data_IF_271933759936
#
_entry.id   IF_271933759936
#
_cell.length_a   1.000
_cell.length_b   1.000
_cell.length_c   1.000
_cell.angle_alpha   90.00
_cell.angle_beta   90.00
_cell.angle_gamma   90.00
#
_symmetry.space_group_name_H-M   'P 1'
#
loop_
_entity.id
_entity.type
_entity.pdbx_description
1 polymer ?
#
# COMPACT_ATOMS: atom_id res chain seq x y z
N UNK A 1 -5.18 4.58 -11.00
CA UNK A 1 -4.31 5.58 -12.76
C UNK A 1 -2.94 5.23 -12.26
N UNK A 2 -2.16 5.10 -13.47
CA UNK A 2 -0.77 6.08 -13.41
C UNK A 2 -0.50 6.72 -14.63
N UNK A 3 0.31 8.22 -13.90
CA UNK A 3 0.65 9.02 -14.68
C UNK A 3 1.92 9.13 -14.31
N UNK A 4 3.23 9.30 -15.35
CA UNK A 4 4.32 10.21 -15.46
C UNK A 4 4.54 11.24 -15.82
N UNK A 5 5.04 12.10 -14.84
CA UNK A 5 5.39 13.59 -15.05
C UNK A 5 6.43 14.12 -14.68
N UNK A 6 7.22 15.27 -15.21
CA UNK A 6 8.44 16.01 -15.25
C UNK A 6 7.73 17.75 -14.58
N UNK A 7 8.63 18.44 -14.07
CA UNK A 7 8.56 19.42 -13.47
C UNK A 7 9.23 20.48 -14.41
N UNK A 8 8.69 21.12 -16.15
CA UNK A 8 9.61 22.41 -17.04
C UNK A 8 8.33 23.09 -16.74
N UNK A 9 8.84 24.49 -16.87
CA UNK A 9 8.35 25.68 -17.04
C UNK A 9 7.55 25.94 -19.23
N UNK A 10 6.25 25.61 -18.82
CA UNK A 10 5.11 25.73 -19.71
C UNK A 10 4.14 24.74 -19.76
N UNK A 11 2.93 25.76 -19.54
CA UNK A 11 1.30 25.05 -19.16
C UNK A 11 0.78 24.58 -21.00
N UNK A 12 0.31 23.71 -20.43
CA UNK A 12 -0.44 22.49 -21.44
C UNK A 12 -2.08 22.41 -20.93
N UNK A 13 -2.81 22.23 -21.71
CA UNK A 13 -4.44 21.28 -20.88
C UNK A 13 -4.04 20.41 -21.91
N UNK A 14 -4.83 19.29 -21.97
CA UNK A 14 -5.38 17.93 -22.42
C UNK A 14 -6.91 17.78 -22.33
N UNK A 15 -7.91 17.77 -23.42
CA UNK A 15 -9.12 17.25 -23.24
C UNK A 15 -9.16 15.95 -23.68
N UNK A 16 -9.10 14.81 -22.85
CA UNK A 16 -9.74 13.34 -23.14
C UNK A 16 -11.13 13.26 -23.40
N UNK A 17 -10.64 13.43 -24.89
CA UNK A 17 -12.18 12.78 -25.85
C UNK A 17 -12.43 11.01 -26.08
N UNK A 18 -13.37 11.07 -25.34
CA UNK A 18 -13.84 9.68 -25.30
C UNK A 18 -13.85 9.40 -27.16
N UNK A 19 -13.32 8.89 -27.83
CA UNK A 19 -12.96 8.14 -29.11
C UNK A 19 -11.64 6.88 -28.82
N UNK A 20 -12.16 6.09 -29.18
CA UNK A 20 -10.76 4.78 -28.81
C UNK A 20 -11.05 4.12 -27.84
N UNK A 21 -12.25 3.14 -27.30
CA UNK A 21 -12.19 2.06 -26.86
C UNK A 21 -12.41 1.40 -28.63
N UNK A 22 -10.76 0.49 -28.99
CA UNK A 22 -11.01 -0.68 -29.23
C UNK A 22 -10.26 -1.37 -28.89
N UNK A 23 -10.94 -2.68 -28.77
CA UNK A 23 -9.76 -4.37 -28.08
C UNK A 23 -8.65 -4.58 -28.71
N UNK A 24 -8.03 -4.78 -27.80
CA UNK A 24 -6.75 -6.14 -28.70
C UNK A 24 -6.59 -7.31 -27.44
N UNK A 25 -7.26 -8.10 -27.01
CA UNK A 25 -7.38 -9.55 -27.25
C UNK A 25 -6.55 -10.10 -28.27
N UNK A 26 -5.08 -10.01 -27.79
CA UNK A 26 -4.39 -11.32 -29.10
C UNK A 26 -3.82 -12.72 -27.66
N UNK A 27 -4.35 -13.35 -27.93
CA UNK A 27 -3.80 -15.05 -27.53
C UNK A 27 -3.32 -15.14 -28.47
N UNK A 28 -1.64 -15.66 -27.83
CA UNK A 28 -1.13 -16.73 -28.25
C UNK A 28 0.23 -16.34 -27.36
N UNK A 29 1.18 -17.64 -27.37
CA UNK A 29 0.61 -18.88 -26.90
C UNK A 29 1.85 -19.44 -26.18
N UNK A 30 1.34 -20.62 -25.57
CA UNK A 30 2.09 -21.43 -25.13
C UNK A 30 2.68 -22.44 -26.31
N UNK A 31 4.38 -22.64 -26.58
CA UNK A 31 4.60 -23.65 -27.56
C UNK A 31 3.29 -24.59 -27.62
N UNK A 32 2.86 -25.36 -28.67
CA UNK A 32 3.52 -26.52 -29.32
C UNK A 32 2.97 -26.90 -30.76
N UNK A 33 4.14 -27.01 -31.48
CA UNK A 33 4.05 -28.23 -32.89
C UNK A 33 3.43 -26.98 -34.00
N UNK A 34 4.55 -27.94 -35.20
CA UNK A 34 4.45 -27.45 -36.55
C UNK A 34 3.39 -28.06 -37.40
N UNK A 35 2.86 -27.68 -38.17
CA UNK A 35 3.28 -28.62 -39.68
C UNK A 35 2.35 -27.16 -41.12
N UNK A 36 3.50 -27.74 -41.86
CA UNK A 36 3.32 -27.04 -42.99
C UNK A 36 1.75 -26.91 -43.64
N UNK A 37 1.98 -25.38 -44.34
CA UNK A 37 1.58 -25.63 -45.98
C UNK A 37 0.51 -24.01 -46.42
N UNK A 38 1.13 -23.45 -47.43
CA UNK A 38 1.32 -22.58 -48.54
C UNK A 38 0.86 -21.50 -49.01
N UNK A 39 0.97 -20.62 -49.22
CA UNK A 39 0.73 -19.55 -50.11
C UNK A 39 -0.42 -19.55 -51.26
N UNK A 40 -1.38 -18.38 -50.79
CA UNK A 40 -2.18 -18.17 -51.99
C UNK A 40 -2.18 -16.69 -51.67
N UNK A 41 -2.38 -15.73 -53.08
CA UNK A 41 -2.41 -14.98 -52.93
C UNK A 41 -3.89 -14.44 -53.98
N UNK A 42 -4.19 -12.79 -53.47
CA UNK A 42 -5.23 -12.37 -54.20
C UNK A 42 -6.62 -12.49 -54.62
N UNK A 43 -7.68 -11.55 -54.00
CA UNK A 43 -8.97 -11.43 -55.25
C UNK A 43 -9.89 -11.75 -54.83
N UNK A 44 -11.14 -11.37 -54.12
CA UNK A 44 -12.28 -10.99 -54.54
C UNK A 44 -12.91 -10.23 -53.45
N UNK A 45 -14.22 -9.43 -53.93
CA UNK A 45 -15.59 -8.88 -53.08
C UNK A 45 -15.50 -7.54 -52.04
N UNK A 46 -16.44 -6.66 -51.94
CA UNK A 46 -16.84 -5.88 -52.91
C UNK A 46 -17.20 -4.37 -52.28
N UNK A 47 -17.11 -3.52 -53.08
CA UNK A 47 -17.31 -2.10 -52.82
C UNK A 47 -18.57 -1.86 -51.76
N UNK A 48 -17.92 -1.09 -50.65
CA UNK A 48 -18.85 -0.28 -49.72
C UNK A 48 -18.00 1.27 -49.75
N UNK A 49 -19.50 2.20 -50.73
CA UNK A 49 -19.32 3.49 -51.00
C UNK A 49 -18.79 3.82 -49.47
N UNK A 50 -17.98 5.07 -49.47
CA UNK A 50 -17.54 5.91 -48.40
C UNK A 50 -17.97 6.98 -48.12
N UNK A 51 -18.75 7.07 -47.29
CA UNK A 51 -19.53 8.45 -47.02
C UNK A 51 -18.54 9.29 -45.74
N UNK A 52 -17.30 9.67 -46.35
CA UNK A 52 -16.48 10.83 -45.40
C UNK A 52 -16.58 11.75 -46.28
N UNK A 53 -16.89 12.89 -45.97
CA UNK A 53 -17.23 14.52 -46.34
C UNK A 53 -15.64 14.93 -46.94
N UNK A 54 -16.01 15.13 -47.68
CA UNK A 54 -14.58 15.85 -48.86
C UNK A 54 -13.96 16.45 -47.83
N UNK A 55 -14.28 17.21 -47.40
CA UNK A 55 -13.51 18.49 -46.32
C UNK A 55 -12.73 17.80 -45.17
N UNK A 56 -13.33 16.48 -44.81
CA UNK A 56 -12.58 15.70 -44.19
C UNK A 56 -10.87 14.92 -44.46
N UNK A 57 -11.38 14.83 -45.80
CA UNK A 57 -9.91 14.45 -46.58
C UNK A 57 -8.82 15.26 -46.76
N UNK A 58 -9.83 16.25 -46.80
CA UNK A 58 -8.61 17.83 -47.50
C UNK A 58 -7.63 18.22 -46.46
N UNK A 59 -8.47 18.33 -45.15
CA UNK A 59 -8.44 18.47 -44.24
C UNK A 59 -6.61 17.46 -43.46
N UNK A 60 -6.90 15.80 -43.59
CA UNK A 60 -6.31 15.38 -43.24
C UNK A 60 -4.85 14.94 -44.17
N UNK A 61 -5.24 15.32 -45.25
CA UNK A 61 -4.31 15.43 -46.50
C UNK A 61 -3.31 17.12 -46.12
N UNK A 62 -4.23 17.94 -45.32
CA UNK A 62 -3.54 19.00 -44.96
C UNK A 62 -2.65 18.61 -43.74
N UNK A 63 -2.77 18.36 -42.93
CA UNK A 63 -2.60 17.80 -41.81
C UNK A 63 -1.10 16.83 -42.07
N UNK A 64 -1.31 15.86 -42.98
CA UNK A 64 -0.39 15.35 -43.29
C UNK A 64 1.09 15.67 -44.05
N UNK A 65 0.76 17.02 -44.60
CA UNK A 65 1.66 17.73 -45.46
C UNK A 65 2.78 18.87 -44.59
N UNK A 66 2.13 19.30 -42.93
CA UNK A 66 2.34 20.29 -42.31
C UNK A 66 3.49 19.59 -41.37
N UNK A 67 4.53 19.23 -41.84
CA UNK A 67 5.72 18.79 -40.82
C UNK A 67 6.34 20.64 -40.72
N UNK A 68 5.49 21.22 -40.00
CA UNK A 68 6.89 22.42 -39.43
C UNK A 68 6.09 23.37 -38.10
N UNK A 69 6.55 23.36 -36.88
CA UNK A 69 6.27 24.17 -35.66
C UNK A 69 4.65 25.29 -35.70
N UNK A 70 4.11 24.56 -34.52
CA UNK A 70 2.98 25.41 -34.32
C UNK A 70 3.24 26.59 -33.76
N UNK A 71 2.43 28.23 -34.79
CA UNK A 71 2.67 28.70 -34.20
C UNK A 71 0.86 29.43 -33.65
N UNK A 72 1.05 29.52 -31.89
CA UNK A 72 -0.71 29.97 -31.76
C UNK A 72 -0.67 31.56 -31.93
N UNK A 73 -1.75 31.87 -32.34
CA UNK A 73 -2.11 33.58 -32.26
C UNK A 73 -3.30 33.46 -31.90
N UNK A 74 -3.54 34.16 -30.79
CA UNK A 74 -5.25 34.59 -29.83
C UNK A 74 -5.29 35.33 -30.56
N UNK A 75 -7.35 34.83 -30.64
CA UNK A 75 -8.33 36.11 -31.26
C UNK A 75 -8.35 37.72 -30.75
N UNK A 76 -7.87 38.31 -30.54
CA UNK A 76 -7.82 39.53 -29.97
C UNK A 76 -7.19 40.55 -30.51
N UNK A 77 -6.23 40.11 -31.49
CA UNK A 77 -5.20 41.21 -32.39
C UNK A 77 -4.28 42.65 -31.60
N UNK A 78 -4.02 41.74 -30.25
CA UNK A 78 -3.05 42.50 -29.73
C UNK A 78 -2.08 42.13 -29.17
N UNK A 79 -0.61 41.95 -29.93
CA UNK A 79 0.72 42.19 -29.17
C UNK A 79 0.85 42.47 -27.64
N UNK A 80 1.06 41.42 -26.45
CA UNK A 80 1.55 41.43 -25.16
C UNK A 80 3.19 41.82 -25.18
N UNK A 81 3.75 42.24 -24.52
CA UNK A 81 5.15 42.79 -24.37
C UNK A 81 5.00 41.83 -22.82
N UNK A 82 6.55 41.01 -23.20
CA UNK A 82 7.00 40.26 -22.22
C UNK A 82 7.32 40.91 -20.93
N UNK A 83 6.58 41.20 -19.65
CA UNK A 83 7.40 41.46 -18.17
C UNK A 83 7.80 40.76 -17.35
N UNK A 84 9.02 40.77 -17.07
CA UNK A 84 9.54 39.63 -16.43
C UNK A 84 9.20 39.28 -14.40
N UNK A 85 9.60 38.42 -14.35
CA UNK A 85 9.15 38.28 -12.30
C UNK A 85 7.66 38.25 -11.83
N UNK A 86 7.60 36.70 -11.80
CA UNK A 86 7.23 35.88 -10.78
C UNK A 86 7.48 34.55 -10.68
N UNK A 87 7.86 33.58 -10.03
CA UNK A 87 8.22 32.46 -10.14
C UNK A 87 6.35 31.76 -9.92
N UNK A 88 5.62 31.50 -10.87
CA UNK A 88 4.34 30.50 -10.01
C UNK A 88 4.32 29.34 -10.36
N UNK A 89 4.80 28.24 -9.29
CA UNK A 89 4.76 26.67 -9.60
C UNK A 89 3.58 26.42 -9.35
N UNK A 90 2.92 25.66 -9.79
CA UNK A 90 2.05 24.45 -9.86
C UNK A 90 2.33 23.35 -10.56
N UNK A 91 2.23 22.36 -9.69
CA UNK A 91 2.04 20.90 -10.41
C UNK A 91 1.04 20.33 -9.66
N UNK A 92 -0.12 20.67 -10.58
CA UNK A 92 -1.66 20.33 -10.29
C UNK A 92 -1.90 19.34 -11.15
N UNK A 93 -2.38 17.77 -10.59
CA UNK A 93 -3.29 16.51 -11.21
C UNK A 93 -4.80 17.03 -10.81
N UNK A 94 -5.53 17.05 -11.74
CA UNK A 94 -6.96 17.18 -11.60
C UNK A 94 -7.40 16.28 -12.06
N UNK A 95 -8.08 15.25 -11.30
CA UNK A 95 -8.48 14.58 -11.75
C UNK A 95 -10.39 14.68 -11.34
N UNK A 96 -11.58 14.30 -12.33
CA UNK A 96 -12.81 14.56 -12.28
C UNK A 96 -13.48 13.36 -12.32
N UNK A 97 -14.48 13.25 -11.41
CA UNK A 97 -14.99 12.29 -11.31
C UNK A 97 -16.65 12.57 -11.25
N UNK A 98 -17.47 11.47 -11.75
CA UNK A 98 -18.91 11.42 -11.59
C UNK A 98 -19.62 9.91 -10.92
N UNK A 99 -20.14 9.97 -9.64
CA UNK A 99 -21.38 9.18 -9.57
C UNK A 99 -22.01 8.92 -10.39
N UNK A 100 -22.01 7.61 -10.46
CA UNK A 100 -23.28 7.36 -11.37
C UNK A 100 -24.79 7.69 -11.21
N UNK A 101 -24.29 7.56 -9.73
CA UNK A 101 -26.58 7.58 -9.26
C UNK A 101 -26.75 9.02 -8.74
N UNK A 102 -25.76 10.02 -8.70
CA UNK A 102 -25.69 11.20 -7.66
C UNK A 102 -25.73 12.32 -8.63
N UNK A 103 -25.09 12.30 -9.96
CA UNK A 103 -24.52 13.29 -10.42
C UNK A 103 -23.76 14.27 -9.95
N UNK A 104 -23.16 13.87 -8.74
CA UNK A 104 -22.17 14.35 -7.94
C UNK A 104 -20.66 14.78 -8.76
N UNK A 105 -20.14 15.86 -8.45
CA UNK A 105 -18.69 16.08 -9.26
C UNK A 105 -18.11 16.05 -8.17
N UNK A 106 -16.93 14.98 -8.52
CA UNK A 106 -15.93 15.08 -7.15
C UNK A 106 -14.54 15.11 -8.33
N UNK A 107 -13.83 15.96 -7.76
CA UNK A 107 -12.78 16.60 -8.08
C UNK A 107 -11.48 16.67 -7.16
N UNK A 108 -10.22 15.68 -7.74
CA UNK A 108 -9.22 15.85 -6.73
C UNK A 108 -7.87 16.09 -7.43
N UNK A 109 -7.46 17.25 -6.79
CA UNK A 109 -6.54 18.15 -7.03
C UNK A 109 -5.30 17.15 -6.78
N UNK A 110 -4.37 16.72 -7.13
CA UNK A 110 -2.76 16.12 -6.78
C UNK A 110 -1.94 17.40 -6.70
N UNK A 111 -1.84 17.75 -5.84
CA UNK A 111 -0.60 19.08 -5.87
C UNK A 111 1.27 18.92 -4.78
N UNK A 112 1.89 19.46 -5.83
CA UNK A 112 2.80 19.07 -5.60
C UNK A 112 3.53 19.98 -4.63
N UNK A 113 3.17 19.79 -3.19
CA UNK A 113 3.98 20.77 -1.34
C UNK A 113 3.52 20.29 -0.55
N UNK A 114 4.17 20.15 0.14
CA UNK A 114 4.15 19.73 1.35
C UNK A 114 2.72 20.57 2.11
N UNK A 115 1.68 20.00 3.17
CA UNK A 115 0.80 20.03 3.56
C UNK A 115 0.17 19.09 4.52
N UNK A 116 0.60 19.73 5.77
CA UNK A 116 0.38 18.36 7.25
C UNK A 116 -1.07 18.00 7.28
N UNK A 117 -1.93 18.72 6.82
CA UNK A 117 -3.04 17.68 6.41
C UNK A 117 -3.34 16.75 5.68
N UNK A 118 -2.41 16.65 4.89
CA UNK A 118 -1.98 15.35 3.38
C UNK A 118 -3.28 15.44 2.64
N UNK A 119 -4.58 15.44 3.46
CA UNK A 119 -5.63 15.53 2.43
C UNK A 119 -6.70 17.02 3.08
N UNK A 120 -7.20 17.80 1.91
CA UNK A 120 -8.00 18.71 2.26
C UNK A 120 -9.46 18.93 1.21
N UNK A 121 -10.42 19.62 2.06
CA UNK A 121 -11.50 20.26 0.95
C UNK A 121 -11.55 21.66 0.70
N UNK A 122 -10.99 21.63 -0.62
CA UNK A 122 -10.96 23.13 -1.00
C UNK A 122 -12.51 24.22 -1.29
N UNK A 123 -12.71 25.76 -0.32
CA UNK A 123 -13.27 25.95 0.11
C UNK A 123 -14.53 25.97 -1.45
N UNK A 124 -15.94 25.55 -1.10
CA UNK A 124 -16.89 25.79 -1.81
C UNK A 124 -17.35 25.82 -2.75
N UNK A 125 -18.67 24.95 -2.82
CA UNK A 125 -19.74 25.31 -4.14
C UNK A 125 -19.67 26.54 -5.29
N UNK A 126 -19.75 25.44 -6.35
CA UNK A 126 -19.82 26.47 -7.71
C UNK A 126 -21.79 26.23 -8.15
N UNK A 127 -22.28 27.52 -8.60
CA UNK A 127 -23.95 27.51 -8.79
C UNK A 127 -24.20 26.63 -10.00
N UNK A 128 -24.99 25.57 -9.88
CA UNK A 128 -25.39 24.96 -10.58
C UNK A 128 -25.30 22.78 -10.94
N UNK A 129 -23.85 22.88 -10.42
CA UNK A 129 -23.96 21.74 -10.12
C UNK A 129 -23.99 20.89 -8.83
N UNK A 130 -24.11 20.31 -7.69
CA UNK A 130 -23.45 19.30 -6.75
C UNK A 130 -21.79 19.27 -6.93
N UNK A 131 -21.05 20.12 -6.69
CA UNK A 131 -19.28 19.84 -7.16
C UNK A 131 -18.79 19.81 -5.36
N UNK A 132 -17.79 18.72 -5.04
CA UNK A 132 -17.14 18.77 -4.31
C UNK A 132 -15.24 19.07 -4.93
N UNK A 133 -14.66 19.42 -3.84
CA UNK A 133 -13.14 19.86 -4.48
C UNK A 133 -12.55 19.74 -3.85
N UNK A 134 -11.12 18.49 -3.78
CA UNK A 134 -10.32 18.07 -2.35
C UNK A 134 -8.78 18.08 -3.40
N UNK A 135 -8.12 18.60 -2.49
CA UNK A 135 -6.52 18.35 -2.50
C UNK A 135 -5.84 17.19 -1.84
N UNK A 136 -4.94 16.88 -2.84
CA UNK A 136 -4.02 15.94 -2.39
C UNK A 136 -3.01 16.41 -2.77
N UNK A 137 -1.72 16.33 -0.83
CA UNK A 137 -0.29 16.43 -0.96
C UNK A 137 0.21 15.33 -1.72
N UNK A 138 1.01 15.68 -2.71
CA UNK A 138 2.19 14.63 -3.36
C UNK A 138 3.36 15.01 -2.68
N UNK A 139 3.55 15.92 -1.76
CA UNK A 139 4.96 16.54 -1.42
C UNK A 139 5.60 17.21 -2.20
N UNK A 140 7.23 17.63 -1.92
CA UNK A 140 7.59 18.20 -2.74
C UNK A 140 8.27 17.42 -3.82
N UNK A 141 7.78 17.54 -4.89
CA UNK A 141 8.55 16.51 -6.37
C UNK A 141 9.53 17.11 -6.60
N UNK A 142 10.92 16.77 -6.68
CA UNK A 142 11.91 17.21 -7.33
C UNK A 142 12.09 17.57 -9.19
N UNK A 143 12.95 17.85 -9.35
CA UNK A 143 12.45 17.83 -11.25
C UNK A 143 13.24 16.84 -11.87
N UNK A 144 12.65 15.97 -11.92
CA UNK A 144 12.76 14.76 -12.25
C UNK A 144 11.70 13.83 -12.93
N UNK A 145 11.77 12.86 -13.30
CA UNK A 145 10.28 12.22 -13.53
C UNK A 145 9.72 11.12 -12.32
N UNK A 146 9.23 11.46 -12.36
CA UNK A 146 8.32 10.97 -11.28
C UNK A 146 6.99 9.79 -11.70
N UNK A 147 6.77 8.70 -11.18
CA UNK A 147 5.43 7.57 -11.77
C UNK A 147 4.58 7.84 -10.17
N UNK A 148 3.40 8.70 -10.73
CA UNK A 148 2.07 8.57 -9.67
C UNK A 148 1.09 7.79 -9.77
N UNK A 149 0.69 6.98 -8.86
CA UNK A 149 -0.50 5.95 -8.81
C UNK A 149 -1.14 6.32 -7.72
N UNK A 150 -2.54 6.50 -8.66
CA UNK A 150 -3.52 6.82 -7.73
C UNK A 150 -4.59 5.81 -7.68
N UNK A 151 -5.04 5.52 -6.33
CA UNK A 151 -6.28 4.34 -6.41
C UNK A 151 -7.63 5.50 -6.18
N UNK A 152 -8.21 5.79 -7.04
CA UNK A 152 -9.35 6.90 -7.14
C UNK A 152 -10.24 6.14 -6.15
N UNK A 153 -10.93 5.31 -6.30
CA UNK A 153 -11.71 4.50 -5.28
C UNK A 153 -11.68 5.03 -3.98
N UNK A 154 -10.65 4.48 -3.08
CA UNK A 154 -9.76 4.86 -1.69
C UNK A 154 -9.66 6.86 -1.78
N UNK A 155 -8.97 7.33 -2.68
CA UNK A 155 -9.19 8.42 -2.77
C UNK A 155 -10.40 9.32 -2.43
N UNK A 156 -11.21 9.23 -3.35
CA UNK A 156 -12.44 9.56 -3.23
C UNK A 156 -13.46 9.48 -1.84
N UNK A 157 -13.36 7.72 -1.40
CA UNK A 157 -13.90 7.18 -0.06
C UNK A 157 -13.53 8.56 0.60
N UNK A 158 -12.02 8.38 0.69
CA UNK A 158 -11.57 8.96 2.12
C UNK A 158 -11.35 10.81 2.13
N UNK A 159 -11.74 11.34 0.69
CA UNK A 159 -11.98 12.60 0.29
C UNK A 159 -13.64 12.73 0.87
N UNK A 160 -14.50 12.18 0.41
CA UNK A 160 -15.79 12.34 1.20
C UNK A 160 -16.00 12.18 2.74
N UNK A 161 -15.05 10.89 3.35
CA UNK A 161 -15.42 10.93 4.86
C UNK A 161 -14.77 12.32 5.31
N UNK A 162 -13.99 12.73 4.70
CA UNK A 162 -13.45 13.84 5.62
C UNK A 162 -14.09 15.41 5.49
N UNK A 163 -15.67 15.27 5.18
CA UNK A 163 -16.62 16.20 5.23
C UNK A 163 -17.20 16.14 6.11
N UNK A 164 -17.43 14.33 6.60
CA UNK A 164 -18.23 14.89 7.77
C UNK A 164 -17.80 14.69 9.38
N UNK A 165 -17.50 16.60 9.26
CA UNK A 165 -17.12 16.69 10.73
C UNK A 165 -17.97 17.09 11.24
N UNK A 166 -19.26 17.60 11.04
CA UNK A 166 -20.18 18.07 12.14
C UNK A 166 -21.15 16.76 12.60
N UNK A 167 -20.96 16.22 13.85
CA UNK A 167 -21.86 15.47 14.85
C UNK A 167 -22.68 14.66 14.34
N UNK A 168 -22.66 13.54 13.84
CA UNK A 168 -22.93 12.36 14.02
C UNK A 168 -22.43 11.28 13.58
N UNK A 169 -21.96 9.86 14.36
CA UNK A 169 -21.09 8.68 13.28
C UNK A 169 -21.97 8.49 12.08
N UNK A 170 -21.93 8.90 11.26
CA UNK A 170 -22.40 8.01 9.59
C UNK A 170 -20.73 7.89 9.12
N UNK A 171 -20.69 6.41 9.43
CA UNK A 171 -19.53 5.59 8.87
C UNK A 171 -18.15 6.42 8.06
N UNK A 172 -17.02 5.72 7.63
CA UNK A 172 -16.69 6.43 7.03
C UNK A 172 -17.04 5.67 5.19
N UNK A 173 -17.19 6.55 4.41
CA UNK A 173 -17.40 6.29 2.82
C UNK A 173 -16.80 5.36 2.28
N UNK A 174 -17.70 4.24 1.99
CA UNK A 174 -16.88 3.18 1.13
C UNK A 174 -17.53 3.07 0.33
N UNK A 175 -16.49 3.02 -1.08
CA UNK A 175 -17.10 3.01 -2.63
C UNK A 175 -16.65 1.69 -3.26
N UNK A 176 -17.67 1.36 -4.34
CA UNK A 176 -17.41 0.16 -4.77
C UNK A 176 -17.31 -0.19 -6.40
N UNK A 177 -16.76 -1.10 -6.93
CA UNK A 177 -16.44 -0.57 -8.77
C UNK A 177 -17.34 -0.06 -9.14
N UNK A 178 -17.66 0.45 -9.91
CA UNK A 178 -19.11 0.73 -10.96
C UNK A 178 -19.62 2.17 -10.04
N UNK A 179 -19.21 2.51 -8.78
CA UNK A 179 -20.04 4.05 -8.39
C UNK A 179 -19.19 4.74 -8.73
N UNK A 180 -18.00 5.18 -9.19
CA UNK A 180 -17.55 5.52 -9.69
C UNK A 180 -16.65 5.98 -10.88
N UNK A 181 -17.00 7.15 -12.41
CA UNK A 181 -16.73 7.14 -13.70
C UNK A 181 -15.35 8.42 -13.69
N UNK A 182 -14.44 8.10 -14.69
CA UNK A 182 -13.62 8.94 -14.91
C UNK A 182 -14.09 10.23 -15.83
N UNK A 183 -14.02 11.28 -15.93
CA UNK A 183 -14.71 12.02 -16.99
C UNK A 183 -13.57 12.89 -17.50
N UNK A 184 -12.62 13.29 -16.90
CA UNK A 184 -11.76 13.81 -17.12
C UNK A 184 -10.35 13.97 -16.47
N UNK A 185 -9.06 13.83 -16.83
CA UNK A 185 -7.57 14.67 -16.36
C UNK A 185 -7.01 15.83 -16.87
N UNK A 186 -7.12 16.84 -15.71
CA UNK A 186 -6.56 18.02 -16.04
C UNK A 186 -5.10 18.15 -15.34
N UNK A 187 -3.87 18.89 -15.97
CA UNK A 187 -2.65 19.00 -15.43
C UNK A 187 -3.15 21.23 -15.22
N UNK A 188 -2.49 21.49 -13.80
CA UNK A 188 -2.32 23.20 -14.05
C UNK A 188 -0.96 23.33 -13.38
N UNK A 189 -0.78 24.16 -14.10
CA UNK A 189 0.83 24.93 -14.31
C UNK A 189 2.20 24.42 -15.08
N UNK A 190 2.95 24.38 -14.91
CA UNK A 190 4.02 24.47 -16.37
C UNK A 190 4.29 22.60 -15.75
N UNK A 191 3.96 21.24 -17.15
CA UNK A 191 4.48 19.88 -16.73
C UNK A 191 3.89 19.91 -17.88
N UNK A 192 5.15 18.50 -18.11
CA UNK A 192 5.91 17.87 -18.96
C UNK A 192 5.21 16.38 -18.56
N UNK A 193 4.29 16.18 -19.31
CA UNK A 193 3.91 14.47 -18.88
C UNK A 193 4.16 13.87 -20.04
N UNK A 194 4.06 12.27 -19.76
CA UNK A 194 4.52 11.39 -20.97
C UNK A 194 3.14 10.99 -21.49
N UNK A 195 3.38 10.98 -23.00
CA UNK A 195 2.23 10.42 -23.94
C UNK A 195 1.64 9.43 -23.50
N UNK A 196 1.95 8.92 -22.86
CA UNK A 196 0.76 7.46 -22.49
C UNK A 196 0.18 7.97 -20.90
N UNK A 197 -0.44 7.46 -20.72
CA UNK A 197 -1.89 8.11 -19.25
C UNK A 197 -2.14 6.44 -19.21
N UNK A 198 -1.84 5.59 -18.28
CA UNK A 198 -2.85 4.26 -17.97
C UNK A 198 -3.60 4.27 -16.78
N UNK A 199 -5.10 3.92 -17.27
CA UNK A 199 -5.98 3.12 -16.33
C UNK A 199 -5.56 1.38 -16.17
N UNK A 200 -5.62 1.49 -15.06
CA UNK A 200 -5.44 -0.02 -14.75
C UNK A 200 -6.27 -0.76 -13.43
N UNK A 201 -7.24 -2.02 -13.34
CA UNK A 201 -8.20 -1.96 -12.55
C UNK A 201 -6.91 -2.37 -11.20
N UNK A 202 -5.81 -2.90 -10.92
CA UNK A 202 -4.66 -2.40 -10.18
C UNK A 202 -3.53 -2.35 -10.58
N UNK A 203 -2.65 -1.87 -9.13
CA UNK A 203 -1.13 -1.73 -9.01
C UNK A 203 -0.46 -2.31 -8.15
N UNK A 204 -0.74 -3.18 -8.10
CA UNK A 204 -0.71 -4.28 -6.46
C UNK A 204 0.83 -4.08 -6.25
N UNK A 205 1.78 -4.31 -7.32
CA UNK A 205 3.10 -4.55 -7.46
C UNK A 205 3.56 -2.99 -6.82
N UNK A 206 2.99 -2.13 -8.06
CA UNK A 206 3.55 -0.46 -7.09
C UNK A 206 3.46 -0.13 -6.06
N UNK A 207 2.10 -0.72 -5.22
CA UNK A 207 1.67 -0.22 -4.01
C UNK A 207 3.14 -1.14 -2.53
N UNK A 208 3.25 -2.63 -3.48
CA UNK A 208 3.93 -3.41 -2.94
C UNK A 208 5.14 -2.70 -2.84
N UNK A 209 5.69 -2.17 -3.66
CA UNK A 209 7.19 -1.64 -3.48
C UNK A 209 7.44 -0.31 -2.97
N UNK A 210 6.21 0.69 -3.11
CA UNK A 210 6.11 1.56 -2.10
C UNK A 210 5.86 1.71 -0.63
N UNK A 211 5.29 1.11 -0.62
CA UNK A 211 6.23 0.36 1.16
C UNK A 211 6.91 0.02 1.30
N UNK A 212 7.30 -1.09 0.52
CA UNK A 212 9.14 -1.52 0.79
C UNK A 212 10.26 -0.07 0.83
N UNK A 213 9.54 0.60 -0.27
CA UNK A 213 10.63 2.17 -0.36
C UNK A 213 10.75 2.76 0.90
N UNK A 214 9.24 3.29 1.41
CA UNK A 214 9.06 3.85 2.74
C UNK A 214 9.86 3.33 3.52
N UNK A 215 9.80 1.72 4.30
CA UNK A 215 10.14 1.31 5.09
C UNK A 215 12.14 1.66 4.99
N UNK A 216 12.60 1.30 4.32
CA UNK A 216 14.29 1.10 4.00
C UNK A 216 14.31 3.45 4.16
N UNK A 217 13.81 3.85 4.04
CA UNK A 217 13.40 5.21 3.73
C UNK A 217 13.32 6.03 5.09
N UNK A 218 12.51 4.96 5.85
CA UNK A 218 12.20 5.60 6.85
C UNK A 218 12.50 4.88 8.34
N UNK A 219 13.59 3.95 8.04
CA UNK A 219 14.06 3.38 8.97
C UNK A 219 15.27 4.14 9.93
N UNK A 220 14.93 4.25 11.07
CA UNK A 220 15.55 4.69 12.32
C UNK A 220 17.20 3.96 12.41
N UNK A 221 18.44 4.88 13.44
CA UNK A 221 19.50 4.52 13.20
C UNK A 221 19.63 3.08 14.07
N UNK A 222 18.69 3.11 15.25
CA UNK A 222 18.60 1.45 15.86
C UNK A 222 18.23 0.55 15.12
N UNK A 223 17.24 0.91 13.52
CA UNK A 223 16.54 -0.68 12.45
C UNK A 223 15.22 -0.51 13.16
N UNK A 224 14.63 0.52 13.86
CA UNK A 224 13.26 0.03 13.93
C UNK A 224 12.36 1.38 13.35
N UNK A 225 11.12 1.43 13.30
CA UNK A 225 10.05 2.14 12.90
C UNK A 225 9.73 2.66 14.13
N UNK A 226 10.03 4.03 14.71
CA UNK A 226 9.10 4.28 16.12
C UNK A 226 7.81 5.09 15.60
N UNK A 227 6.63 4.34 16.62
CA UNK A 227 5.19 4.54 16.35
C UNK A 227 5.53 6.31 16.85
N UNK A 228 5.30 6.66 16.52
CA UNK A 228 4.93 8.54 16.73
C UNK A 228 3.87 8.60 17.73
N UNK A 229 3.21 8.25 17.87
CA UNK A 229 2.14 8.01 18.99
C UNK A 229 1.65 8.07 20.32
N UNK A 230 1.46 8.07 21.45
CA UNK A 230 1.36 7.68 22.29
C UNK A 230 0.65 6.34 22.25
N UNK A 231 0.74 5.06 23.41
CA UNK A 231 -0.24 4.29 23.00
C UNK A 231 -0.61 3.37 24.81
N UNK A 232 -1.85 3.97 25.18
CA UNK A 232 -2.54 3.78 26.69
C UNK A 232 -2.97 2.34 26.79
N UNK A 233 -2.74 1.74 27.46
CA UNK A 233 -3.36 0.15 27.45
C UNK A 233 -3.69 -0.03 29.07
N UNK A 234 -4.44 -0.48 28.93
CA UNK A 234 -5.15 -1.70 30.54
C UNK A 234 -6.25 -0.30 31.49
N UNK A 235 -7.01 0.86 30.98
CA UNK A 235 -7.20 1.77 31.43
C UNK A 235 -5.91 2.79 31.83
N UNK A 236 -5.07 2.83 30.81
CA UNK A 236 -3.77 4.17 30.94
C UNK A 236 -3.16 3.22 32.31
N UNK A 237 -2.98 2.02 32.54
CA UNK A 237 -2.21 1.37 33.51
C UNK A 237 -0.63 0.93 32.87
N UNK A 238 -0.88 0.65 31.52
CA UNK A 238 0.57 0.55 30.65
C UNK A 238 0.36 1.53 29.80
N UNK A 239 1.49 2.81 29.52
CA UNK A 239 1.39 3.62 28.89
C UNK A 239 3.08 3.64 27.98
N UNK A 240 2.89 3.05 26.69
CA UNK A 240 3.89 3.64 25.87
C UNK A 240 4.14 5.41 25.26
N UNK A 241 5.12 6.12 25.59
CA UNK A 241 5.42 7.49 24.83
C UNK A 241 5.49 6.78 23.67
N UNK A 242 5.51 8.28 23.02
CA UNK A 242 5.57 8.53 21.67
C UNK A 242 7.06 8.06 20.96
N UNK A 243 7.37 7.28 20.10
CA UNK A 243 8.64 6.39 19.81
C UNK A 243 9.02 5.43 20.18
N UNK A 244 7.97 4.25 20.35
CA UNK A 244 7.81 2.90 21.08
C UNK A 244 8.28 2.03 19.72
N UNK A 245 9.24 0.73 20.20
CA UNK A 245 9.28 0.08 18.54
C UNK A 245 7.89 -1.18 19.06
N UNK A 246 7.40 -2.10 18.14
CA UNK A 246 6.53 -2.93 18.19
C UNK A 246 7.03 -4.55 17.29
N UNK A 247 7.12 -5.51 17.74
CA UNK A 247 7.70 -6.85 17.37
C UNK A 247 6.56 -7.12 16.11
N UNK A 248 5.90 -6.78 16.45
CA UNK A 248 4.86 -6.82 15.17
C UNK A 248 5.29 -6.02 14.08
N UNK A 249 5.39 -4.82 14.46
CA UNK A 249 5.72 -4.07 13.40
C UNK A 249 6.86 -4.40 12.49
N UNK A 250 8.37 -4.99 13.30
CA UNK A 250 9.84 -4.92 12.61
C UNK A 250 9.43 -6.60 12.14
N UNK A 251 8.61 -7.46 12.59
CA UNK A 251 7.92 -9.01 11.75
C UNK A 251 7.42 -8.31 10.05
N UNK A 252 6.44 -7.55 10.42
CA UNK A 252 5.74 -7.23 9.13
C UNK A 252 6.99 -6.33 8.09
N UNK A 253 7.63 -5.61 8.85
CA UNK A 253 8.82 -5.17 8.22
C UNK A 253 10.18 -5.87 7.25
N UNK A 254 10.51 -7.29 8.17
CA UNK A 254 11.05 -8.14 7.77
C UNK A 254 10.54 -8.70 6.24
N UNK A 255 9.33 -9.12 6.84
CA UNK A 255 8.19 -9.80 5.55
C UNK A 255 8.22 -8.98 4.40
N UNK A 256 8.17 -8.10 4.43
CA UNK A 256 8.03 -6.90 3.38
C UNK A 256 9.24 -6.92 2.58
N UNK A 257 10.23 -6.55 3.45
CA UNK A 257 11.46 -6.48 2.66
C UNK A 257 12.09 -7.35 1.76
N UNK A 258 11.96 -8.39 2.93
CA UNK A 258 12.70 -9.67 2.27
C UNK A 258 11.72 -10.24 1.00
N UNK A 259 10.50 -9.89 0.83
CA UNK A 259 9.84 -10.08 -0.08
C UNK A 259 10.31 -9.53 -1.03
N UNK A 260 10.38 -8.28 -1.38
CA UNK A 260 10.68 -7.03 -1.92
C UNK A 260 12.15 -7.33 -2.58
N UNK A 261 13.22 -7.56 -1.47
CA UNK A 261 14.25 -8.23 -1.80
C UNK A 261 14.05 -9.22 -3.39
N UNK A 262 12.78 -10.70 -3.02
CA UNK A 262 12.80 -11.35 -3.49
C UNK A 262 13.08 -11.37 -5.24
N UNK A 263 11.65 -10.22 -5.50
CA UNK A 263 11.38 -9.55 -6.17
C UNK A 263 11.77 -8.80 -7.48
N UNK A 264 12.84 -8.13 -7.01
CA UNK A 264 14.15 -7.01 -7.08
C UNK A 264 15.58 -7.26 -7.16
N UNK A 265 15.90 -8.34 -6.72
CA UNK A 265 17.21 -8.56 -6.23
C UNK A 265 18.10 -7.46 -5.51
N UNK A 266 17.13 -6.27 -5.16
CA UNK A 266 17.73 -4.94 -4.29
C UNK A 266 18.51 -5.16 -3.33
N UNK A 267 19.59 -5.20 -2.73
CA UNK A 267 20.03 -5.59 -1.61
C UNK A 267 19.67 -4.27 -0.50
N UNK A 268 19.28 -3.47 -1.19
CA UNK A 268 18.92 -2.60 0.32
C UNK A 268 17.73 -2.86 1.07
N UNK A 269 16.70 -4.00 0.67
CA UNK A 269 15.86 -4.41 1.65
C UNK A 269 16.57 -5.59 2.28
N UNK A 270 17.52 -5.85 2.20
CA UNK A 270 18.01 -7.22 2.95
C UNK A 270 18.80 -6.54 4.08
N UNK A 271 19.35 -5.24 3.52
CA UNK A 271 20.36 -4.32 4.37
C UNK A 271 19.49 -3.80 6.02
N UNK A 272 18.40 -3.35 5.32
CA UNK A 272 17.15 -2.65 6.38
C UNK A 272 16.75 -3.95 6.87
N UNK A 273 16.25 -5.09 6.39
CA UNK A 273 16.03 -5.49 7.43
C UNK A 273 16.76 -6.74 8.51
N UNK A 274 18.16 -6.83 7.95
CA UNK A 274 19.12 -7.02 8.82
C UNK A 274 19.30 -6.62 10.03
N UNK A 275 19.24 -5.04 9.72
CA UNK A 275 19.63 -4.02 10.76
C UNK A 275 18.13 -3.52 11.62
N UNK A 276 17.01 -4.53 10.96
CA UNK A 276 15.67 -4.89 11.85
C UNK A 276 15.83 -5.48 12.71
N UNK A 277 16.48 -6.41 12.94
CA UNK A 277 17.19 -7.39 13.41
C UNK A 277 17.05 -6.90 15.65
N UNK A 278 17.89 -5.72 14.84
CA UNK A 278 19.21 -5.08 16.41
C UNK A 278 17.73 -5.03 17.84
N UNK A 279 16.87 -4.81 17.48
CA UNK A 279 15.50 -4.76 18.52
C UNK A 279 15.04 -5.44 19.24
N UNK A 280 14.88 -6.95 18.34
CA UNK A 280 14.97 -8.68 18.64
C UNK A 280 15.78 -8.52 20.11
N UNK A 281 17.14 -8.48 19.96
CA UNK A 281 18.00 -8.27 21.19
C UNK A 281 18.14 -7.65 22.33
N UNK A 282 17.35 -6.51 22.07
CA UNK A 282 17.34 -5.36 23.21
C UNK A 282 16.20 -5.50 24.29
N UNK A 283 16.43 -5.43 25.37
CA UNK A 283 14.71 -5.36 26.56
C UNK A 283 13.83 -4.65 25.85
N UNK A 284 12.80 -4.84 26.46
CA UNK A 284 11.81 -3.78 26.07
C UNK A 284 12.05 -2.45 27.21
N UNK A 285 13.10 -2.47 28.63
CA UNK A 285 12.99 -1.74 29.52
C UNK A 285 13.96 -0.80 28.48
N UNK A 286 14.96 -1.04 27.54
CA UNK A 286 16.59 -0.45 26.83
C UNK A 286 15.81 -0.68 25.48
N UNK A 287 14.39 -0.22 24.73
CA UNK A 287 13.85 0.85 24.05
C UNK A 287 14.27 -0.39 22.95
N UNK A 288 14.19 -1.96 23.31
CA UNK A 288 13.97 -3.08 22.30
C UNK A 288 12.59 -3.55 22.42
N UNK A 289 12.31 -4.46 21.87
CA UNK A 289 11.46 -5.15 22.03
C UNK A 289 11.22 -6.53 22.38
N UNK A 290 11.83 -7.09 22.87
CA UNK A 290 12.67 -8.40 23.66
C UNK A 290 11.94 -8.41 25.08
N UNK A 291 11.61 -9.61 25.36
CA UNK A 291 10.96 -9.63 27.30
C UNK A 291 11.11 -10.95 27.50
N UNK A 292 10.93 -10.94 28.07
CA UNK A 292 11.09 -12.72 29.15
C UNK A 292 10.21 -13.34 30.01
N UNK A 293 9.28 -14.35 29.92
CA UNK A 293 8.06 -14.72 31.05
C UNK A 293 8.68 -16.10 30.94
N UNK A 294 8.67 -16.78 32.58
CA UNK A 294 9.29 -17.93 32.96
C UNK A 294 10.73 -18.49 32.21
N UNK A 295 11.67 -17.44 31.89
CA UNK A 295 12.92 -18.17 31.44
C UNK A 295 12.79 -18.12 29.77
N UNK A 296 11.60 -17.94 29.20
CA UNK A 296 11.35 -18.27 28.04
C UNK A 296 11.46 -16.76 27.02
N UNK A 297 11.79 -16.57 26.37
CA UNK A 297 11.84 -15.01 25.79
C UNK A 297 10.74 -14.63 24.56
N UNK A 298 10.51 -13.44 25.13
CA UNK A 298 9.22 -13.21 24.27
C UNK A 298 9.73 -11.88 23.46
N UNK A 299 9.02 -11.69 22.30
CA UNK A 299 8.76 -10.30 21.22
C UNK A 299 7.76 -9.70 21.43
N UNK A 300 7.73 -8.78 21.97
CA UNK A 300 6.34 -8.22 22.62
C UNK A 300 6.00 -6.84 21.04
N UNK A 301 4.76 -7.10 21.35
CA UNK A 301 3.90 -5.90 20.21
C UNK A 301 4.05 -4.71 20.95
N UNK A 302 3.82 -4.57 21.66
CA UNK A 302 3.78 -3.45 22.81
C UNK A 302 4.31 -3.42 24.13
N UNK A 303 6.20 -3.18 24.13
CA UNK A 303 6.96 -3.25 24.94
C UNK A 303 6.89 -2.56 26.55
N UNK A 304 5.38 -3.06 27.01
CA UNK A 304 5.03 -2.15 28.01
C UNK A 304 6.35 -2.98 28.90
N UNK A 305 6.11 -2.27 30.62
CA UNK A 305 6.32 -2.65 31.67
C UNK A 305 5.21 -2.65 32.88
N UNK A 306 4.77 -3.68 33.54
CA UNK A 306 5.37 -5.21 33.48
C UNK A 306 4.96 -5.37 31.80
N UNK A 307 5.49 -6.76 31.18
CA UNK A 307 5.09 -7.23 29.66
C UNK A 307 3.54 -7.48 29.76
N UNK A 308 3.39 -7.46 28.56
CA UNK A 308 2.31 -7.16 28.00
C UNK A 308 1.68 -9.21 27.23
N UNK A 309 2.61 -9.31 26.49
CA UNK A 309 2.43 -10.69 25.99
C UNK A 309 1.49 -10.16 24.87
N UNK A 310 1.52 -10.15 23.82
CA UNK A 310 0.26 -10.35 23.21
C UNK A 310 0.51 -10.77 22.27
N UNK A 311 -0.33 -12.15 21.96
CA UNK A 311 -0.11 -13.64 21.19
C UNK A 311 0.02 -13.31 19.42
N UNK A 312 -0.91 -12.85 18.96
CA UNK A 312 -0.37 -12.23 17.42
C UNK A 312 0.33 -11.47 17.03
N UNK A 313 1.10 -10.91 17.92
CA UNK A 313 2.06 -9.51 17.55
C UNK A 313 3.13 -11.16 17.47
N UNK A 314 3.33 -11.67 18.42
CA UNK A 314 4.36 -12.10 19.22
C UNK A 314 4.44 -13.37 17.87
N UNK A 315 3.61 -13.79 17.21
CA UNK A 315 3.28 -14.59 16.17
C UNK A 315 3.77 -14.20 14.72
N UNK A 316 2.89 -13.12 14.64
CA UNK A 316 3.50 -12.05 13.45
C UNK A 316 5.21 -11.58 13.10
N UNK A 317 5.69 -11.61 14.37
CA UNK A 317 7.26 -11.47 14.53
C UNK A 317 7.71 -12.74 14.29
N UNK A 318 7.30 -13.79 14.87
CA UNK A 318 8.37 -15.44 13.94
C UNK A 318 8.30 -15.20 12.99
N UNK A 319 6.76 -15.10 11.92
CA UNK A 319 6.59 -15.17 10.45
C UNK A 319 7.60 -14.32 9.83
N UNK A 320 8.07 -13.15 10.34
CA UNK A 320 8.95 -12.17 9.98
C UNK A 320 10.36 -12.45 10.07
N UNK A 321 10.60 -13.31 10.63
CA UNK A 321 11.56 -13.73 11.44
C UNK A 321 12.52 -14.85 10.60
N UNK A 322 11.14 -16.20 10.50
CA UNK A 322 11.77 -16.93 9.66
C UNK A 322 11.31 -16.25 7.94
N UNK A 323 10.82 -15.66 7.43
CA UNK A 323 10.84 -14.97 5.82
C UNK A 323 12.56 -14.60 5.69
N UNK A 324 12.53 -14.05 6.41
CA UNK A 324 14.23 -12.91 6.43
C UNK A 324 15.70 -14.44 6.97
N UNK A 325 15.20 -15.13 7.55
CA UNK A 325 16.46 -16.62 7.62
C UNK A 325 16.01 -17.51 6.53
N UNK A 326 15.10 -17.54 6.02
CA UNK A 326 14.82 -19.09 4.88
C UNK A 326 14.99 -18.08 3.24
N UNK A 327 15.36 -16.70 3.26
CA UNK A 327 15.85 -15.63 1.74
C UNK A 327 16.77 -16.78 1.29
N UNK A 328 16.64 -16.57 0.22
CA UNK A 328 17.47 -17.07 -1.11
C UNK A 328 17.98 -15.90 -1.45
N UNK A 329 19.70 -16.17 -1.02
CA UNK A 329 20.39 -14.46 -1.16
C UNK A 329 21.10 -15.10 -2.89
N UNK A 330 20.79 -14.47 -3.45
CA UNK A 330 21.40 -14.28 -5.09
C UNK A 330 22.56 -12.80 -5.59
N UNK A 331 23.77 -13.77 -5.46
CA UNK A 331 25.26 -13.29 -5.97
C UNK A 331 25.44 -12.65 -4.48
N UNK A 332 26.91 -11.64 -4.54
CA UNK A 332 27.32 -10.86 -3.40
C UNK A 332 26.61 -9.78 -2.93
N UNK A 333 26.16 -10.12 -1.30
CA UNK A 333 25.89 -9.29 -0.29
C UNK A 333 26.89 -8.71 0.64
N UNK A 334 26.59 -7.65 1.11
CA UNK A 334 27.30 -7.49 2.42
C UNK A 334 26.92 -8.80 3.79
N UNK A 335 28.37 -8.86 4.32
CA UNK A 335 28.55 -9.68 5.43
C UNK A 335 27.15 -9.46 6.54
N UNK A 336 27.21 -7.85 6.66
CA UNK A 336 26.36 -8.01 7.68
C UNK A 336 24.46 -8.23 7.15
N UNK A 337 24.05 -8.44 6.42
CA UNK A 337 23.10 -9.29 5.76
C UNK A 337 23.12 -11.21 5.60
N UNK A 338 24.31 -11.27 5.31
CA UNK A 338 24.61 -12.92 5.59
C UNK A 338 24.35 -12.97 7.16
N UNK A 339 24.76 -12.65 7.99
CA UNK A 339 24.97 -12.25 9.38
C UNK A 339 24.03 -12.44 9.75
N UNK A 340 22.99 -11.36 9.34
CA UNK A 340 21.63 -11.31 9.81
C UNK A 340 20.31 -12.08 9.32
N UNK A 341 20.58 -13.28 8.45
CA UNK A 341 19.96 -14.32 8.29
C UNK A 341 20.26 -15.29 9.43
N UNK A 342 21.05 -15.44 9.85
CA UNK A 342 21.82 -16.33 10.41
C UNK A 342 21.26 -16.45 11.90
N UNK A 343 21.54 -14.63 12.59
CA UNK A 343 20.38 -13.96 13.47
C UNK A 343 19.07 -14.66 13.44
N UNK A 344 18.49 -13.97 12.31
CA UNK A 344 17.21 -14.31 12.26
C UNK A 344 16.62 -15.72 12.41
N UNK A 345 17.37 -16.56 12.04
CA UNK A 345 17.09 -18.07 12.62
C UNK A 345 17.61 -18.38 13.27
N UNK A 346 18.01 -18.01 14.09
CA UNK A 346 18.68 -17.92 15.87
C UNK A 346 17.11 -17.01 16.75
N UNK A 347 17.12 -16.41 16.42
CA UNK A 347 15.73 -15.38 16.87
C UNK A 347 14.16 -16.34 16.51
N UNK A 348 14.09 -17.14 15.70
CA UNK A 348 13.28 -17.54 14.79
C UNK A 348 12.78 -18.66 15.72
N UNK A 349 13.81 -19.70 15.55
CA UNK A 349 13.72 -21.34 16.62
C UNK A 349 13.81 -21.10 17.97
N UNK A 350 14.43 -19.76 19.28
CA UNK A 350 14.37 -19.61 20.56
C UNK A 350 13.07 -18.86 20.38
N UNK A 351 11.89 -18.02 19.29
CA UNK A 351 11.04 -18.03 19.98
C UNK A 351 9.83 -18.67 19.65
N UNK A 352 10.17 -20.01 18.56
CA UNK A 352 9.04 -20.68 18.59
C UNK A 352 9.12 -21.56 19.84
N UNK A 353 9.93 -21.79 20.56
CA UNK A 353 10.43 -22.81 21.61
C UNK A 353 9.55 -21.99 22.59
N UNK A 354 9.80 -20.84 22.60
CA UNK A 354 8.49 -20.48 23.83
C UNK A 354 7.38 -20.37 23.26
N UNK A 355 7.10 -20.31 22.25
CA UNK A 355 5.26 -19.95 21.77
C UNK A 355 4.99 -21.61 22.15
N UNK A 356 5.63 -22.48 21.80
CA UNK A 356 5.38 -23.99 22.21
C UNK A 356 5.05 -23.94 24.09
N UNK A 357 6.06 -23.47 24.44
CA UNK A 357 5.79 -23.44 26.47
C UNK A 357 4.90 -22.77 26.60
N UNK A 358 4.42 -21.58 26.36
CA UNK A 358 3.37 -20.41 26.58
C UNK A 358 2.20 -20.31 26.01
N UNK A 359 2.15 -20.83 24.99
CA UNK A 359 0.81 -21.04 24.37
C UNK A 359 -0.31 -21.83 25.18
N UNK A 360 -0.29 -22.96 25.71
CA UNK A 360 -1.19 -23.07 27.17
C UNK A 360 -2.25 -22.44 27.75
N UNK A 361 -0.73 -21.23 28.11
CA UNK A 361 -1.67 -19.44 29.18
C UNK A 361 -2.61 -19.14 28.16
N UNK A 362 -2.80 -19.22 26.71
CA UNK A 362 -3.30 -18.61 26.18
C UNK A 362 -4.81 -19.08 25.63
N UNK A 363 -4.96 -20.51 26.78
CA UNK A 363 -5.99 -21.63 26.08
C UNK A 363 -6.94 -21.25 27.16
N UNK A 364 -8.04 -20.70 26.84
CA UNK A 364 -9.44 -20.84 28.09
C UNK A 364 -10.21 -22.18 28.27
N UNK A 365 -10.01 -22.73 27.48
CA UNK A 365 -11.07 -24.35 27.05
C UNK A 365 -12.16 -23.92 26.69
N UNK A 366 -12.08 -23.04 26.10
CA UNK A 366 -13.33 -22.16 25.05
C UNK A 366 -13.27 -20.89 24.35
N UNK A 367 -12.07 -20.68 24.35
CA UNK A 367 -11.44 -19.80 23.38
C UNK A 367 -9.98 -19.51 23.47
N UNK A 368 -9.32 -17.73 23.23
CA UNK A 368 -7.89 -17.49 23.42
C UNK A 368 -8.10 -16.29 24.40
N UNK A 369 -7.24 -16.41 24.82
CA UNK A 369 -6.83 -14.87 25.73
C UNK A 369 -5.62 -13.83 24.78
N UNK A 370 -5.90 -12.84 24.91
CA UNK A 370 -4.95 -11.99 23.62
C UNK A 370 -3.76 -11.65 24.24
N UNK A 371 -3.95 -11.61 25.33
CA UNK A 371 -2.87 -11.17 26.07
C UNK A 371 -2.47 -11.72 27.47
N UNK A 372 -1.10 -11.45 28.12
CA UNK A 372 -1.07 -12.10 29.44
C UNK A 372 -1.29 -10.95 30.63
N UNK A 373 -1.56 -9.92 30.11
CA UNK A 373 -1.40 -9.21 31.52
C UNK A 373 -2.09 -8.87 32.83
N UNK A 374 -3.18 -10.19 32.51
CA UNK A 374 -3.74 -10.31 33.47
C UNK A 374 -3.33 -10.97 34.56
N UNK A 375 -1.64 -11.75 34.53
CA UNK A 375 -0.70 -12.17 35.45
C UNK A 375 0.03 -10.77 35.88
N UNK A 376 0.86 -10.30 34.94
CA UNK A 376 1.69 -9.00 35.71
C UNK A 376 0.48 -8.28 36.40
N UNK A 377 -0.76 -7.80 35.86
CA UNK A 377 -1.67 -6.52 36.62
C UNK A 377 -2.91 -7.33 37.94
N UNK A 378 -2.81 -8.21 37.51
CA UNK A 378 -3.50 -8.98 38.96
C UNK A 378 -5.02 -8.71 38.58
N UNK A 379 -5.37 -8.60 37.11
CA UNK A 379 -6.70 -8.42 36.86
C UNK A 379 -7.47 -9.55 35.74
N UNK A 380 -8.59 -9.42 35.32
CA UNK A 380 -9.28 -10.61 34.38
C UNK A 380 -8.43 -10.65 33.11
N UNK A 381 -8.58 -12.06 32.84
CA UNK A 381 -8.11 -12.35 31.34
C UNK A 381 -8.46 -11.02 30.20
N UNK A 382 -7.95 -10.77 29.55
CA UNK A 382 -7.91 -10.03 28.53
C UNK A 382 -8.39 -11.28 27.51
N UNK A 383 -9.45 -11.70 27.41
CA UNK A 383 -10.34 -12.37 26.26
C UNK A 383 -10.21 -11.96 24.68
N UNK A 384 -9.96 -12.46 24.39
CA UNK A 384 -9.79 -12.51 22.36
C UNK A 384 -11.15 -12.28 21.49
N UNK A 385 -11.56 -11.59 21.21
CA UNK A 385 -12.67 -11.69 20.33
C UNK A 385 -13.02 -12.42 19.36
N UNK A 386 -13.70 -12.67 18.84
CA UNK A 386 -13.59 -13.55 17.81
C UNK A 386 -13.43 -14.06 16.68
N UNK A 387 -12.74 -12.67 16.13
CA UNK A 387 -12.02 -12.40 15.08
C UNK A 387 -10.28 -12.14 14.90
N UNK A 388 -9.82 -12.25 16.51
CA UNK A 388 -8.55 -12.08 16.54
C UNK A 388 -8.49 -13.57 17.80
N UNK A 389 -9.26 -14.43 17.87
CA UNK A 389 -9.46 -15.98 18.08
C UNK A 389 -9.18 -16.42 16.53
N UNK A 390 -9.30 -16.22 15.69
CA UNK A 390 -9.45 -16.59 14.30
C UNK A 390 -8.09 -16.18 13.68
N UNK A 391 -7.42 -14.90 14.28
CA UNK A 391 -6.36 -14.75 13.79
C UNK A 391 -5.21 -15.46 14.75
N UNK A 392 -5.17 -15.88 15.71
CA UNK A 392 -4.82 -16.96 16.16
C UNK A 392 -4.46 -18.36 15.72
N UNK A 393 -5.61 -18.53 15.30
CA UNK A 393 -5.92 -19.86 14.74
C UNK A 393 -5.09 -19.62 13.27
N UNK A 394 -5.13 -18.81 12.60
CA UNK A 394 -4.55 -18.58 11.16
C UNK A 394 -3.20 -18.55 11.33
N UNK A 395 -2.66 -17.82 12.33
CA UNK A 395 -0.91 -17.71 12.38
C UNK A 395 -0.54 -19.57 12.86
N UNK A 396 -1.04 -19.63 13.70
CA UNK A 396 -1.05 -21.16 14.21
C UNK A 396 -0.67 -22.46 13.20
N UNK A 397 -1.90 -22.46 12.62
CA UNK A 397 -2.00 -23.18 11.00
C UNK A 397 -0.84 -22.32 9.44
N UNK A 398 -0.13 -21.34 9.82
CA UNK A 398 0.88 -21.07 9.56
C UNK A 398 2.20 -21.22 9.90
N UNK A 399 2.13 -21.28 10.63
CA UNK A 399 3.18 -21.32 11.53
C UNK A 399 3.56 -22.94 11.23
N UNK A 400 2.46 -23.79 11.84
CA UNK A 400 2.67 -25.50 11.24
C UNK A 400 2.64 -25.86 10.30
N UNK A 401 2.35 -24.80 8.72
CA UNK A 401 2.91 -25.08 7.76
C UNK A 401 4.33 -24.93 7.51
N UNK A 402 5.21 -24.30 7.78
CA UNK A 402 6.56 -24.52 7.43
C UNK A 402 7.43 -24.60 8.68
N UNK A 403 7.14 -25.26 9.48
CA UNK A 403 7.49 -26.08 10.79
C UNK A 403 7.29 -27.43 11.28
N UNK A 404 6.33 -27.98 10.35
CA UNK A 404 6.01 -29.21 10.76
C UNK A 404 5.43 -29.45 12.57
N UNK A 405 5.18 -28.65 13.17
CA UNK A 405 5.06 -28.51 14.67
C UNK A 405 3.63 -29.22 15.35
N UNK A 406 3.32 -29.86 16.00
CA UNK A 406 2.77 -31.37 16.09
C UNK A 406 1.59 -30.35 17.06
N UNK A 407 2.54 -29.77 18.24
CA UNK A 407 2.24 -29.04 19.46
C UNK A 407 1.01 -28.14 19.05
N UNK A 408 1.61 -26.88 18.18
CA UNK A 408 0.76 -25.87 17.65
C UNK A 408 -0.48 -26.22 16.99
N UNK A 409 0.04 -27.27 15.84
CA UNK A 409 -1.21 -27.80 15.14
C UNK A 409 -2.35 -28.61 16.17
N UNK A 410 -2.32 -29.41 17.17
CA UNK A 410 -3.42 -30.06 18.16
C UNK A 410 -3.61 -28.60 18.67
N UNK A 411 -3.49 -27.87 18.90
CA UNK A 411 -3.82 -25.97 20.08
C UNK A 411 -4.33 -25.92 18.96
N UNK A 412 -4.13 -25.86 17.48
CA UNK A 412 -4.97 -24.71 16.31
C UNK A 412 -6.10 -25.33 15.96
N UNK A 413 -6.03 -27.17 16.36
CA UNK A 413 -7.64 -27.61 15.70
C UNK A 413 -8.21 -27.41 16.93
N UNK A 414 -7.75 -27.29 18.61
CA UNK A 414 -8.39 -26.97 19.46
C UNK A 414 -9.07 -25.68 19.73
N UNK A 415 -8.77 -24.66 19.06
CA UNK A 415 -9.15 -23.68 18.66
C UNK A 415 -10.35 -22.93 17.72
N UNK A 416 -9.79 -24.27 16.13
CA UNK A 416 -10.74 -23.96 15.45
C UNK A 416 -12.38 -24.96 16.55
N UNK A 417 -11.88 -25.76 17.04
CA UNK A 417 -13.20 -26.44 17.37
C UNK A 417 -14.12 -25.81 18.33
N UNK A 418 -13.37 -24.51 19.27
CA UNK A 418 -14.24 -23.62 20.30
C UNK A 418 -15.05 -22.62 19.19
N UNK A 419 -14.61 -22.40 18.10
CA UNK A 419 -15.52 -21.72 17.25
C UNK A 419 -16.74 -22.21 16.75
N UNK A 420 -16.68 -23.43 16.63
CA UNK A 420 -18.16 -24.17 16.83
C UNK A 420 -18.43 -24.86 18.39
N UNK A 421 -18.49 -23.81 18.97
CA UNK A 421 -18.78 -24.32 20.47
C UNK A 421 -18.75 -25.61 21.66
N UNK A 422 -17.72 -26.18 21.04
CA UNK A 422 -16.81 -27.42 21.93
C UNK A 422 -16.10 -26.57 23.11
N UNK A 423 -15.75 -27.40 23.71
CA UNK A 423 -14.97 -26.73 25.21
C UNK A 423 -14.03 -28.28 25.48
N UNK A 424 -13.55 -27.64 26.16
CA UNK A 424 -12.23 -28.72 26.72
C UNK A 424 -12.63 -28.95 27.65
N UNK A 425 -12.46 -30.61 28.09
CA UNK A 425 -13.44 -31.45 29.11
C UNK A 425 -13.26 -31.06 30.19
N UNK A 426 -13.96 -30.97 31.27
CA UNK A 426 -14.05 -30.42 32.44
C UNK A 426 -13.80 -31.81 33.36
N UNK A 427 -13.00 -32.05 34.58
CA UNK A 427 -13.16 -33.55 35.26
C UNK A 427 -14.21 -33.86 35.55
#
# INVERSE_FOLDING_TARGET
MSVTVCRIGGSALYKVSNFLIEEYEDKDSHQFKSENSKTVANDDLPALQSGCDPAIVDELERLRRSNKKARCIANNGREMTLQRQVALHFLGIVYKFIFIESDLLVLLNYVAQHDPRCVWNDTVSFAGADQVSFSYALGDLSKQWHSITRDALVDASRALSSMNISRKKEGNVILHPGELKLVSIGFRGSVVVRQRIEQSQNAHRKSFLTAADWLVSNQDENGGWPVPVERAIADRRLVLPAGWYSAMAQGHGLSLLTRAYTATHNNSYLAAASKALHLFELKAGERGVRNELFGHVWFEEYPTSPGSFVLNGFMYSLIGLFDLSSVSIRGEVADEVRLGTERASILFSSGLDSLRALLPLYDTGSGSIYDLRHIGLHTAPNLARWDYHAVHVYLLKWLVQITGDKTLDETADRFIAYSWGKKAKHN
#
